data_IF_734189487163
#
_entry.id   IF_734189487163
#
_cell.length_a   1.000
_cell.length_b   1.000
_cell.length_c   1.000
_cell.angle_alpha   90.00
_cell.angle_beta   90.00
_cell.angle_gamma   90.00
#
_symmetry.space_group_name_H-M   'P 1'
#
loop_
_entity.id
_entity.type
_entity.pdbx_description
1 polymer ?
#
# COMPACT_ATOMS: atom_id res chain seq x y z
N UNK A 1 4.36 6.13 11.32
CA UNK A 1 5.05 4.47 11.42
C UNK A 1 3.83 3.76 12.18
N UNK A 2 3.60 3.83 13.01
CA UNK A 2 3.10 2.85 14.59
C UNK A 2 1.29 2.62 13.70
N UNK A 3 0.97 3.98 13.05
CA UNK A 3 -0.55 3.62 12.58
C UNK A 3 -0.49 2.57 11.29
N UNK A 4 0.17 2.41 10.48
CA UNK A 4 0.59 2.05 9.10
C UNK A 4 0.63 0.31 9.11
N UNK A 5 0.53 -0.04 10.84
CA UNK A 5 0.22 -1.83 11.14
C UNK A 5 -1.06 -2.15 10.76
N UNK A 6 -2.04 -0.97 10.89
CA UNK A 6 -3.35 -0.88 10.88
C UNK A 6 -3.60 -1.23 9.34
N UNK A 7 -2.96 -2.08 8.26
CA UNK A 7 -3.36 -2.27 6.96
C UNK A 7 -4.11 -0.37 6.30
N UNK A 8 -2.87 0.35 6.61
CA UNK A 8 -3.06 1.41 5.72
C UNK A 8 -2.00 2.04 4.95
N UNK A 9 -1.91 1.31 3.81
CA UNK A 9 -0.38 1.07 3.06
C UNK A 9 -0.76 2.78 2.35
N UNK A 10 -1.39 3.39 2.45
CA UNK A 10 -1.45 5.13 1.72
C UNK A 10 -1.29 6.11 3.16
N UNK A 11 -1.69 5.99 4.35
CA UNK A 11 -0.50 6.49 5.49
C UNK A 11 0.81 6.15 5.70
N UNK A 12 1.26 5.18 5.17
CA UNK A 12 2.90 4.68 4.94
C UNK A 12 3.29 5.62 3.94
N UNK A 13 2.40 5.86 2.62
CA UNK A 13 3.02 6.40 1.84
C UNK A 13 2.94 8.21 2.16
N UNK A 14 1.53 8.36 2.49
CA UNK A 14 1.86 9.87 2.86
C UNK A 14 3.13 9.73 4.08
N UNK A 15 3.00 9.57 4.95
CA UNK A 15 4.81 9.56 5.95
C UNK A 15 5.54 9.82 4.94
N UNK A 16 5.97 8.75 3.91
CA UNK A 16 7.13 8.57 3.27
C UNK A 16 7.46 9.68 2.03
N UNK A 17 6.88 10.56 2.04
CA UNK A 17 6.41 11.42 1.24
C UNK A 17 7.22 12.68 1.69
N UNK A 18 5.38 13.09 3.28
CA UNK A 18 6.07 14.18 3.91
C UNK A 18 7.43 14.55 4.46
N UNK A 19 7.39 13.37 5.11
CA UNK A 19 9.39 13.86 5.44
C UNK A 19 10.58 13.24 4.99
N UNK A 20 10.28 13.01 3.75
CA UNK A 20 11.53 12.63 3.00
C UNK A 20 12.66 13.96 2.70
N UNK A 21 11.70 15.21 2.86
CA UNK A 21 13.14 16.42 2.80
C UNK A 21 13.35 16.70 4.31
N UNK A 22 13.07 16.15 5.50
CA UNK A 22 13.43 16.57 6.66
C UNK A 22 14.11 15.28 7.06
N UNK A 23 14.22 14.12 6.30
CA UNK A 23 14.64 12.82 6.45
C UNK A 23 16.53 12.71 5.41
N UNK A 24 15.81 13.76 4.39
CA UNK A 24 17.03 13.46 3.29
C UNK A 24 17.79 14.91 2.84
N UNK A 25 16.73 16.05 3.23
CA UNK A 25 17.83 17.11 2.69
C UNK A 25 17.70 18.38 3.26
N UNK A 26 16.76 18.14 4.27
CA UNK A 26 17.39 19.36 5.13
C UNK A 26 18.97 18.73 6.66
N UNK A 27 19.58 19.64 6.69
CA UNK A 27 21.06 19.40 7.26
C UNK A 27 20.90 18.48 8.37
N UNK A 28 22.24 17.74 8.68
CA UNK A 28 22.25 16.97 9.55
C UNK A 28 21.65 17.52 11.22
N UNK A 29 21.17 16.65 11.49
CA UNK A 29 20.33 16.86 13.08
C UNK A 29 20.45 15.46 13.89
N UNK A 30 20.60 15.50 15.29
CA UNK A 30 20.65 14.30 15.51
C UNK A 30 19.35 13.51 15.74
N UNK A 31 18.16 14.06 15.71
CA UNK A 31 16.91 12.73 15.69
C UNK A 31 16.65 12.92 14.17
N UNK A 32 17.83 12.86 12.55
CA UNK A 32 17.46 12.60 11.68
C UNK A 32 17.99 11.28 11.56
N UNK A 33 18.35 10.98 12.25
CA UNK A 33 18.95 9.29 11.49
C UNK A 33 17.97 8.42 12.17
N UNK A 34 17.37 8.95 13.01
CA UNK A 34 15.99 7.97 13.34
C UNK A 34 14.66 8.55 12.54
N UNK A 35 14.33 9.33 11.91
CA UNK A 35 13.43 9.82 11.68
C UNK A 35 13.62 8.70 10.10
N UNK A 36 15.01 8.80 9.44
CA UNK A 36 15.06 8.90 8.18
C UNK A 36 15.11 6.85 8.14
N UNK A 37 15.52 6.75 9.57
CA UNK A 37 15.23 4.85 9.28
C UNK A 37 13.27 4.58 9.31
N UNK A 38 12.38 5.38 9.68
CA UNK A 38 11.07 5.54 10.35
C UNK A 38 10.48 5.99 8.56
N UNK A 39 11.07 6.77 7.84
CA UNK A 39 10.74 6.83 6.31
C UNK A 39 11.14 5.77 5.52
N UNK A 40 12.36 5.00 5.82
CA UNK A 40 12.88 4.01 4.78
C UNK A 40 11.43 2.62 5.26
N UNK A 41 11.33 2.57 6.34
CA UNK A 41 10.29 1.00 7.03
C UNK A 41 9.12 1.57 6.34
N UNK A 42 8.76 2.92 6.42
CA UNK A 42 6.92 3.02 5.89
C UNK A 42 7.09 3.06 4.58
N UNK A 43 8.51 3.36 3.05
CA UNK A 43 8.51 3.10 2.17
C UNK A 43 8.26 1.88 1.77
N UNK A 44 9.25 0.67 2.38
CA UNK A 44 9.25 -0.72 2.47
C UNK A 44 7.59 -1.05 2.16
N UNK A 45 7.35 -0.46 3.41
CA UNK A 45 5.58 -1.39 3.62
C UNK A 45 4.57 -0.84 3.17
N UNK A 46 5.02 0.41 2.45
CA UNK A 46 4.15 0.63 1.34
C UNK A 46 4.01 0.19 -0.13
N UNK A 47 5.56 -0.01 -0.30
CA UNK A 47 5.68 -0.67 -1.41
C UNK A 47 5.14 -2.24 -1.96
N UNK A 48 5.50 -2.83 -0.24
CA UNK A 48 5.08 -4.41 -0.15
C UNK A 48 3.40 -4.57 -0.18
N UNK A 49 2.89 -3.66 0.37
CA UNK A 49 1.53 -3.60 0.30
C UNK A 49 1.03 -3.07 -0.92
N UNK A 50 1.41 -2.33 -1.94
CA UNK A 50 1.03 -2.22 -3.51
C UNK A 50 1.17 -3.79 -4.26
N UNK A 51 2.63 -4.31 -3.83
CA UNK A 51 2.74 -5.57 -4.15
C UNK A 51 1.28 -6.25 -4.03
N UNK A 52 1.25 -6.66 -2.95
CA UNK A 52 0.41 -7.98 -2.59
C UNK A 52 -1.22 -7.29 -2.83
N UNK A 53 -1.58 -5.84 -3.03
CA UNK A 53 -2.69 -5.56 -3.70
C UNK A 53 -2.82 -5.50 -5.27
N UNK A 54 -1.79 -5.16 -5.95
CA UNK A 54 -1.88 -5.35 -7.40
C UNK A 54 -2.06 -6.71 -7.78
N UNK A 55 -1.16 -7.56 -7.04
CA UNK A 55 -1.39 -9.08 -7.23
C UNK A 55 -2.81 -9.58 -7.18
N UNK A 56 -3.29 -9.21 -5.83
CA UNK A 56 -4.69 -9.94 -5.33
C UNK A 56 -5.58 -9.05 -6.60
N UNK A 57 -5.62 -7.71 -6.89
CA UNK A 57 -6.15 -7.07 -8.08
C UNK A 57 -6.75 -8.35 -9.35
N UNK A 58 -5.08 -8.26 -9.39
CA UNK A 58 -4.69 -9.27 -10.99
C UNK A 58 -5.08 -10.37 -10.70
N UNK A 59 -5.16 -11.28 -9.86
CA UNK A 59 -5.49 -12.76 -9.67
C UNK A 59 -6.92 -12.53 -9.52
N UNK A 60 -7.57 -11.51 -9.06
CA UNK A 60 -8.94 -11.56 -8.92
C UNK A 60 -9.84 -11.56 -10.39
N UNK A 61 -9.33 -10.41 -11.01
CA UNK A 61 -9.57 -10.14 -12.05
C UNK A 61 -9.59 -10.94 -13.10
N UNK A 62 -8.68 -11.84 -13.24
CA UNK A 62 -8.28 -13.07 -14.20
C UNK A 62 -9.03 -14.61 -13.55
N UNK A 63 -9.65 -14.67 -12.34
CA UNK A 63 -10.09 -15.99 -12.36
C UNK A 63 -11.75 -15.75 -11.35
N UNK A 64 -12.21 -14.25 -11.56
CA UNK A 64 -13.40 -13.64 -10.94
C UNK A 64 -14.37 -14.61 -11.57
N UNK A 65 -14.58 -14.82 -12.82
CA UNK A 65 -15.47 -15.79 -13.76
C UNK A 65 -15.49 -17.52 -13.51
N UNK A 66 -14.32 -17.92 -13.25
CA UNK A 66 -14.00 -18.73 -13.14
C UNK A 66 -14.25 -19.54 -11.85
N UNK A 67 -14.64 -18.16 -10.70
CA UNK A 67 -15.20 -18.23 -9.34
C UNK A 67 -16.52 -18.60 -8.86
N UNK A 68 -17.38 -18.35 -10.09
CA UNK A 68 -18.40 -18.11 -10.35
C UNK A 68 -19.39 -17.74 -9.06
N UNK A 69 -20.45 -18.20 -8.19
CA UNK A 69 -21.22 -17.45 -7.40
C UNK A 69 -20.35 -17.13 -6.28
N UNK A 70 -19.25 -17.45 -5.78
CA UNK A 70 -17.91 -17.12 -4.95
C UNK A 70 -17.94 -15.70 -5.51
N UNK A 71 -17.16 -15.58 -6.74
CA UNK A 71 -16.46 -14.59 -7.41
C UNK A 71 -17.37 -13.30 -7.26
N UNK A 72 -18.83 -13.38 -7.90
CA UNK A 72 -20.19 -12.81 -7.45
C UNK A 72 -20.39 -12.37 -6.30
N UNK A 73 -20.10 -12.98 -5.13
CA UNK A 73 -20.29 -12.75 -3.96
C UNK A 73 -19.73 -11.75 -3.28
N UNK A 74 -18.46 -11.54 -3.80
CA UNK A 74 -17.28 -10.66 -3.03
C UNK A 74 -17.35 -9.68 -4.13
N UNK A 75 -17.59 -9.72 -5.18
CA UNK A 75 -17.24 -8.50 -6.20
C UNK A 75 -18.54 -7.41 -5.78
N UNK A 76 -17.41 -6.30 -5.41
CA UNK A 76 -18.25 -5.11 -4.97
C UNK A 76 -19.54 -4.54 -6.41
N UNK A 77 -18.39 -4.45 -7.33
CA UNK A 77 -18.81 -3.48 -8.80
C UNK A 77 -19.19 -4.93 -9.99
N UNK A 78 -20.44 -5.22 -10.25
CA UNK A 78 -20.18 -6.28 -11.32
C UNK A 78 -20.24 -5.50 -12.45
N UNK A 79 -18.99 -6.19 -13.70
CA UNK A 79 -19.18 -5.46 -14.67
C UNK A 79 -20.51 -5.81 -15.76
N UNK A 80 -21.44 -4.76 -16.19
CA UNK A 80 -22.32 -5.07 -16.95
C UNK A 80 -21.94 -5.66 -18.37
N UNK A 81 -22.51 -7.01 -18.53
CA UNK A 81 -22.14 -7.19 -20.13
C UNK A 81 -21.09 -7.77 -20.32
N UNK A 82 -20.50 -8.54 -19.19
CA UNK A 82 -19.44 -9.64 -19.32
C UNK A 82 -19.72 -10.55 -17.92
N UNK A 83 -20.03 -12.04 -18.38
CA UNK A 83 -20.59 -12.97 -17.29
C UNK A 83 -19.06 -13.08 -16.35
#
# INVERSE_FOLDING_TARGET
YRGGFFALPFLWLVNAVWFFREAFVRQPFEEQKMIKSYVIRSAIGATLWAIVLVAWVTYFQLNRVQWGAFGDAISFITPTGIP
#
